data_IF_035593199497
#
_entry.id   IF_035593199497
#
_cell.length_a   1.000
_cell.length_b   1.000
_cell.length_c   1.000
_cell.angle_alpha   90.00
_cell.angle_beta   90.00
_cell.angle_gamma   90.00
#
_symmetry.space_group_name_H-M   'P 1'
#
loop_
_entity.id
_entity.type
_entity.pdbx_description
1 polymer ?
#
# COMPACT_ATOMS: atom_id res chain seq x y z
N UNK A 1 4.50 9.17 19.09
CA UNK A 1 3.77 8.67 17.46
C UNK A 1 3.79 7.38 17.23
N UNK A 2 2.29 6.48 17.36
CA UNK A 2 3.20 5.24 17.13
C UNK A 2 3.99 5.03 16.27
N UNK A 3 4.80 4.46 15.51
CA UNK A 3 5.05 3.98 14.27
C UNK A 3 4.39 2.60 13.64
N UNK A 4 3.56 2.69 12.94
CA UNK A 4 3.12 1.32 12.57
C UNK A 4 4.19 0.71 10.96
N UNK A 5 4.62 0.15 11.13
CA UNK A 5 5.70 -1.34 10.67
C UNK A 5 4.96 -1.54 9.32
N UNK A 6 5.93 -1.16 8.48
CA UNK A 6 5.57 -1.53 7.07
C UNK A 6 6.27 -2.83 6.54
N UNK A 7 5.58 -4.08 6.34
CA UNK A 7 5.94 -5.43 6.21
C UNK A 7 5.51 -5.51 4.87
N UNK A 8 5.86 -6.47 3.82
CA UNK A 8 5.76 -7.58 2.79
C UNK A 8 6.09 -8.70 3.11
N UNK A 9 5.19 -8.81 2.23
CA UNK A 9 5.42 -10.75 1.66
C UNK A 9 6.02 -10.44 0.38
N UNK A 10 6.71 -11.73 0.23
CA UNK A 10 7.87 -11.93 -0.99
C UNK A 10 7.53 -11.62 -2.43
N UNK A 11 6.24 -12.10 -2.65
CA UNK A 11 5.14 -11.92 -3.67
C UNK A 11 5.00 -9.86 -3.97
N UNK A 12 4.78 -9.46 -2.78
CA UNK A 12 4.15 -8.07 -3.04
C UNK A 12 5.83 -6.87 -2.93
N UNK A 13 6.35 -7.50 -2.12
CA UNK A 13 8.24 -7.05 -2.47
C UNK A 13 8.44 -7.05 -4.33
N UNK A 14 8.14 -8.25 -4.93
CA UNK A 14 8.23 -8.29 -6.38
C UNK A 14 7.94 -7.67 -7.09
N UNK A 15 6.57 -7.45 -6.95
CA UNK A 15 5.62 -6.78 -7.73
C UNK A 15 6.14 -5.48 -7.64
N UNK A 16 6.34 -4.94 -6.14
CA UNK A 16 6.85 -3.41 -5.86
C UNK A 16 8.34 -2.84 -6.25
N UNK A 17 9.26 -3.73 -6.24
CA UNK A 17 10.78 -3.67 -7.27
C UNK A 17 10.09 -3.39 -8.42
N UNK A 18 9.19 -4.51 -9.44
CA UNK A 18 8.94 -4.12 -10.52
C UNK A 18 8.71 -3.18 -11.25
N UNK A 19 7.67 -2.37 -10.42
CA UNK A 19 6.86 -1.09 -10.82
C UNK A 19 8.31 -0.14 -10.40
N UNK A 20 8.72 -0.04 -9.62
CA UNK A 20 10.84 0.95 -10.37
C UNK A 20 10.67 0.95 -11.05
N UNK A 21 11.32 0.08 -12.26
CA UNK A 21 11.37 0.07 -13.69
C UNK A 21 10.52 -0.13 -14.60
N UNK A 22 9.42 -0.28 -14.59
CA UNK A 22 8.57 -0.45 -15.68
C UNK A 22 7.71 1.06 -15.48
N UNK A 23 7.07 1.56 -14.17
CA UNK A 23 6.58 2.70 -14.46
C UNK A 23 6.51 3.67 -12.90
N UNK A 24 7.24 4.41 -13.24
CA UNK A 24 7.58 5.38 -12.10
C UNK A 24 6.15 5.64 -11.54
N UNK A 25 5.27 6.36 -12.65
CA UNK A 25 3.75 6.77 -12.06
C UNK A 25 3.10 5.99 -11.42
N UNK A 26 2.74 4.59 -11.17
CA UNK A 26 2.20 3.52 -10.46
C UNK A 26 3.01 3.59 -9.34
N UNK A 27 4.70 3.46 -9.05
CA UNK A 27 5.36 4.16 -8.00
C UNK A 27 4.97 5.01 -7.00
N UNK A 28 5.15 6.08 -7.89
CA UNK A 28 4.38 7.07 -6.98
C UNK A 28 3.24 6.95 -6.14
N UNK A 29 2.45 6.05 -7.33
CA UNK A 29 0.83 6.05 -6.95
C UNK A 29 0.90 5.15 -5.75
N UNK A 30 1.06 4.31 -5.82
CA UNK A 30 1.65 3.34 -4.41
C UNK A 30 2.58 3.46 -2.95
N UNK A 31 3.64 4.45 -3.40
CA UNK A 31 4.11 5.07 -2.01
C UNK A 31 2.99 6.11 -1.53
N UNK A 32 2.36 6.80 -2.10
CA UNK A 32 1.20 7.72 -1.54
C UNK A 32 0.46 7.03 -1.01
N UNK A 33 -0.21 5.92 -1.28
CA UNK A 33 -1.27 5.15 -0.62
C UNK A 33 -0.75 4.55 0.76
N UNK A 34 0.28 3.88 0.52
CA UNK A 34 0.82 2.98 1.68
C UNK A 34 1.05 4.70 2.97
N UNK A 35 1.42 5.96 2.50
CA UNK A 35 2.08 6.98 3.34
C UNK A 35 0.93 7.27 4.15
N UNK A 36 -0.43 7.41 3.23
CA UNK A 36 -1.87 7.63 3.74
C UNK A 36 -2.51 6.92 4.56
N UNK A 37 -2.20 5.41 4.41
CA UNK A 37 -2.52 4.33 5.32
C UNK A 37 -1.71 4.25 6.47
N UNK A 38 -0.78 4.10 6.28
CA UNK A 38 0.23 4.41 7.61
C UNK A 38 -0.53 5.73 8.86
N UNK A 39 -1.09 6.59 8.39
CA UNK A 39 -1.64 7.60 9.19
C UNK A 39 -3.35 7.71 9.17
N UNK A 40 -4.13 7.41 8.33
CA UNK A 40 -5.65 7.01 8.45
C UNK A 40 -5.90 5.71 7.89
N UNK A 41 -5.93 4.50 8.90
CA UNK A 41 -5.44 2.98 7.43
C UNK A 41 -6.97 2.91 7.25
N UNK A 42 -8.41 3.34 7.13
CA UNK A 42 -9.26 3.01 6.99
C UNK A 42 -10.46 4.37 6.25
N UNK A 43 -9.46 5.34 6.36
CA UNK A 43 -9.70 6.91 5.38
C UNK A 43 -8.67 6.98 4.34
N UNK A 44 -9.25 7.93 3.55
CA UNK A 44 -8.41 8.62 2.59
C UNK A 44 -8.40 8.47 1.29
N UNK A 45 -7.25 8.42 0.37
CA UNK A 45 -7.74 8.47 -0.90
C UNK A 45 -6.63 6.98 -1.11
N UNK A 46 -7.86 6.49 -2.24
CA UNK A 46 -7.71 5.22 -2.94
C UNK A 46 -8.93 4.83 -3.02
N UNK A 47 -10.06 5.25 -1.58
CA UNK A 47 -11.30 4.33 -1.74
C UNK A 47 -11.02 3.33 -1.09
N UNK A 48 -10.88 3.31 0.63
CA UNK A 48 -10.42 2.32 1.09
C UNK A 48 -12.15 1.62 1.49
N UNK A 49 -11.49 0.06 1.32
CA UNK A 49 -12.95 -0.79 1.44
C UNK A 49 -12.39 -1.95 2.04
N UNK A 50 -13.16 -2.24 3.39
CA UNK A 50 -12.88 -3.34 3.70
C UNK A 50 -13.22 -4.32 2.88
N UNK A 51 -12.32 -5.47 2.98
CA UNK A 51 -12.51 -6.73 2.13
C UNK A 51 -13.61 -7.50 3.15
N UNK A 52 -14.33 -8.31 2.22
CA UNK A 52 -15.08 -9.37 2.37
C UNK A 52 -15.15 -11.11 2.81
N UNK A 53 -15.33 -11.86 3.47
CA UNK A 53 -15.36 -13.21 3.48
C UNK A 53 -14.40 -13.85 4.66
N UNK A 54 -13.47 -14.25 3.99
CA UNK A 54 -12.13 -14.70 4.93
C UNK A 54 -11.57 -13.94 5.12
N UNK A 55 -11.20 -12.45 4.57
CA UNK A 55 -10.25 -11.71 4.59
C UNK A 55 -11.00 -10.40 5.70
N UNK A 56 -11.34 -10.09 6.30
CA UNK A 56 -11.75 -9.64 6.85
C UNK A 56 -11.64 -9.85 8.68
#
# INVERSE_FOLDING_TARGET
MSSRLLSWTDESWNDYVYWQTQDKKTLKRINKLITDAKRSPFEGIGKPEPLKENLS
#
